data_IF_879688281952
#
_entry.id   IF_879688281952
#
_cell.length_a   1.000
_cell.length_b   1.000
_cell.length_c   1.000
_cell.angle_alpha   90.00
_cell.angle_beta   90.00
_cell.angle_gamma   90.00
#
_symmetry.space_group_name_H-M   'P 1'
#
loop_
_entity.id
_entity.type
_entity.pdbx_description
1 polymer ?
#
# COMPACT_ATOMS: atom_id res chain seq x y z
N UNK A 1 -4.50 -24.36 -1.78
CA UNK A 1 -3.65 -23.28 -1.11
C UNK A 1 -3.65 -22.36 -1.82
N UNK A 2 -2.63 -21.14 -1.01
CA UNK A 2 -2.65 -19.87 -1.86
C UNK A 2 -1.65 -20.27 -1.91
N UNK A 3 -1.56 -19.56 -3.69
CA UNK A 3 -0.33 -19.44 -4.93
C UNK A 3 0.07 -18.49 -5.03
N UNK A 4 1.54 -18.18 -4.80
CA UNK A 4 2.29 -17.02 -4.56
C UNK A 4 3.29 -16.63 -5.83
N UNK A 5 3.51 -18.35 -6.85
CA UNK A 5 4.68 -18.50 -7.78
C UNK A 5 4.86 -16.95 -8.84
N UNK A 6 4.13 -16.33 -8.99
CA UNK A 6 3.48 -15.71 -9.91
C UNK A 6 3.67 -13.16 -9.45
N UNK A 7 4.54 -13.87 -8.00
CA UNK A 7 4.73 -12.69 -6.98
C UNK A 7 3.11 -12.96 -6.62
N UNK A 8 3.18 -11.22 -5.53
CA UNK A 8 2.13 -10.44 -4.95
C UNK A 8 3.07 -9.35 -4.72
N UNK A 9 1.66 -8.24 -4.95
CA UNK A 9 2.00 -7.14 -4.34
C UNK A 9 1.13 -6.98 -2.85
N UNK A 10 2.13 -6.79 -2.18
CA UNK A 10 1.79 -6.14 -0.71
C UNK A 10 1.31 -4.99 -0.18
N UNK A 11 0.25 -3.93 -0.04
CA UNK A 11 0.01 -2.88 -0.03
C UNK A 11 0.21 -2.71 1.93
N UNK A 12 0.89 -2.01 2.47
CA UNK A 12 0.74 -1.93 4.12
C UNK A 12 0.69 -0.39 4.37
N UNK A 13 1.06 -0.27 5.45
CA UNK A 13 1.10 0.65 6.52
C UNK A 13 2.69 1.67 6.47
N UNK A 14 3.45 0.67 6.00
CA UNK A 14 4.63 0.64 6.90
C UNK A 14 5.39 0.09 8.06
N UNK A 15 4.29 -0.78 8.53
CA UNK A 15 4.87 -1.38 9.83
C UNK A 15 5.42 -2.54 9.90
N UNK A 16 7.24 -1.93 10.12
CA UNK A 16 8.45 -2.70 10.09
C UNK A 16 8.50 -4.39 10.21
N UNK A 17 7.81 -4.86 11.01
CA UNK A 17 7.13 -6.00 11.74
C UNK A 17 6.27 -6.48 10.55
N UNK A 18 5.49 -6.13 10.09
CA UNK A 18 5.01 -6.74 8.75
C UNK A 18 5.28 -6.94 7.48
N UNK A 19 6.24 -5.64 7.12
CA UNK A 19 7.35 -5.83 6.06
C UNK A 19 8.36 -7.18 6.35
N UNK A 20 8.93 -6.98 7.75
CA UNK A 20 10.37 -7.95 8.24
C UNK A 20 9.24 -9.49 7.51
N UNK A 21 7.95 -9.94 8.28
CA UNK A 21 7.32 -11.11 8.18
C UNK A 21 7.04 -11.28 6.53
N UNK A 22 6.52 -10.72 5.67
CA UNK A 22 6.87 -10.55 4.24
C UNK A 22 8.08 -10.93 3.33
N UNK A 23 8.73 -10.25 3.81
CA UNK A 23 10.07 -10.53 3.28
C UNK A 23 10.92 -11.55 3.53
N UNK A 24 10.43 -12.78 5.08
CA UNK A 24 10.70 -13.71 5.73
C UNK A 24 9.84 -15.02 4.73
N UNK A 25 9.03 -14.70 4.56
CA UNK A 25 7.95 -15.78 4.18
C UNK A 25 7.48 -15.80 3.18
N UNK A 26 7.90 -14.61 2.03
CA UNK A 26 7.71 -14.53 0.54
C UNK A 26 8.59 -14.63 -0.16
N UNK A 27 9.82 -13.91 0.08
CA UNK A 27 11.39 -13.67 -0.53
C UNK A 27 11.07 -12.54 -1.51
N UNK A 28 11.65 -13.46 -2.43
CA UNK A 28 11.98 -12.74 -3.78
C UNK A 28 10.42 -12.21 -4.33
N UNK A 29 9.38 -13.30 -4.38
CA UNK A 29 8.27 -13.20 -4.79
C UNK A 29 7.25 -11.99 -4.28
N UNK A 30 8.02 -11.17 -3.33
CA UNK A 30 7.09 -10.04 -2.74
C UNK A 30 7.51 -8.84 -2.99
N UNK A 31 6.55 -8.25 -3.49
CA UNK A 31 6.48 -6.61 -3.95
C UNK A 31 6.09 -6.05 -2.76
N UNK A 32 6.50 -5.11 -2.16
CA UNK A 32 6.33 -4.05 -1.35
C UNK A 32 5.38 -2.47 -1.56
N UNK A 33 4.12 -2.01 -1.47
CA UNK A 33 3.88 -0.68 -1.88
C UNK A 33 3.44 -0.34 -0.79
N UNK A 34 4.38 0.82 -0.17
CA UNK A 34 4.09 1.52 0.93
C UNK A 34 3.16 2.14 0.34
N UNK A 35 1.73 2.45 2.00
CA UNK A 35 0.30 3.66 2.06
C UNK A 35 0.68 4.70 1.78
N UNK A 36 0.33 5.48 0.26
CA UNK A 36 1.16 6.79 0.01
C UNK A 36 0.72 7.71 1.25
N UNK A 37 -1.07 7.49 1.63
CA UNK A 37 -1.86 8.26 2.90
C UNK A 37 -1.12 8.34 3.96
N UNK A 38 -0.45 7.37 4.21
CA UNK A 38 0.09 7.43 5.93
C UNK A 38 1.75 7.43 6.18
N UNK A 39 1.95 7.69 5.00
CA UNK A 39 3.56 7.93 4.29
C UNK A 39 3.44 9.54 4.37
N UNK A 40 2.89 10.21 4.14
CA UNK A 40 2.00 11.63 3.34
C UNK A 40 1.67 12.36 5.33
N UNK A 41 0.99 11.79 5.71
CA UNK A 41 0.79 12.23 7.02
C UNK A 41 1.83 11.64 8.13
N UNK A 42 2.87 10.73 7.95
CA UNK A 42 3.76 10.77 8.67
C UNK A 42 4.54 11.89 8.09
N UNK A 43 5.04 12.05 7.52
CA UNK A 43 5.97 12.86 6.55
C UNK A 43 5.27 14.69 7.62
N UNK A 44 3.97 14.92 7.05
CA UNK A 44 3.63 16.27 7.94
C UNK A 44 3.51 16.14 8.98
N UNK A 45 3.32 15.24 10.06
CA UNK A 45 3.02 15.15 11.18
C UNK A 45 4.89 16.02 12.22
N UNK A 46 5.80 16.32 11.55
CA UNK A 46 6.83 16.64 11.77
C UNK A 46 6.50 17.99 11.54
N UNK A 47 5.76 18.69 10.90
CA UNK A 47 5.58 20.42 10.40
C UNK A 47 5.06 20.94 11.17
N UNK A 48 4.76 22.53 11.24
CA UNK A 48 3.73 23.27 11.76
C UNK A 48 2.29 23.55 10.85
N UNK A 49 1.40 23.88 11.12
CA UNK A 49 0.17 23.18 10.66
C UNK A 49 0.25 24.21 9.10
N UNK A 50 0.49 25.23 9.31
CA UNK A 50 0.34 25.98 8.23
C UNK A 50 1.46 25.32 7.21
N UNK A 51 2.67 24.60 7.33
CA UNK A 51 2.82 24.05 6.04
C UNK A 51 2.82 22.54 5.79
N UNK A 52 1.90 21.98 6.92
CA UNK A 52 1.20 20.78 6.93
C UNK A 52 0.57 20.68 5.75
N UNK A 53 -0.86 21.51 5.31
CA UNK A 53 -1.53 22.04 4.27
C UNK A 53 -0.84 21.96 3.23
N UNK A 54 0.40 22.78 2.57
CA UNK A 54 1.33 23.16 1.60
C UNK A 54 1.84 21.66 1.21
N UNK A 55 2.33 21.29 1.77
CA UNK A 55 3.59 19.77 1.65
C UNK A 55 2.67 18.70 1.84
N UNK A 56 1.03 18.65 2.25
CA UNK A 56 0.07 17.69 1.80
C UNK A 56 -0.27 17.47 0.52
N UNK A 57 -0.73 18.94 -0.14
CA UNK A 57 -0.94 18.96 -1.62
C UNK A 57 0.46 18.83 -2.31
N UNK A 58 1.23 19.26 -2.24
CA UNK A 58 2.31 19.39 -2.85
C UNK A 58 3.22 17.40 -3.12
N UNK A 59 2.72 16.71 -1.82
CA UNK A 59 3.37 14.86 -2.15
C UNK A 59 2.10 14.50 -2.40
N UNK A 60 0.81 15.11 -2.38
CA UNK A 60 -0.14 14.00 -3.21
C UNK A 60 0.42 14.86 -4.90
N UNK A 61 0.72 16.43 -5.31
CA UNK A 61 1.31 16.19 -6.61
C UNK A 61 2.23 15.10 -6.73
N UNK A 62 3.41 15.31 -6.44
CA UNK A 62 4.60 14.66 -6.87
C UNK A 62 3.81 12.84 -7.01
N UNK A 63 3.18 12.35 -5.79
CA UNK A 63 2.89 10.92 -6.18
C UNK A 63 1.76 10.93 -7.27
N UNK A 64 1.30 11.87 -7.74
CA UNK A 64 0.27 12.20 -9.20
C UNK A 64 0.90 11.69 -10.26
N UNK A 65 2.48 12.29 -10.48
CA UNK A 65 2.98 12.29 -11.73
C UNK A 65 2.86 10.21 -12.34
N UNK A 66 2.72 10.63 -13.60
CA UNK A 66 2.76 9.39 -14.20
C UNK A 66 4.08 8.31 -14.32
N UNK A 67 4.98 8.84 -14.97
CA UNK A 67 6.17 8.09 -14.55
C UNK A 67 6.98 7.83 -13.16
N UNK A 68 7.69 6.93 -13.06
CA UNK A 68 8.86 6.48 -12.07
C UNK A 68 9.67 7.42 -12.04
N UNK A 69 9.80 8.04 -12.55
CA UNK A 69 11.49 9.24 -13.20
C UNK A 69 10.39 10.38 -12.39
N UNK A 70 9.51 11.13 -13.03
CA UNK A 70 9.17 12.16 -12.59
C UNK A 70 8.37 12.51 -10.90
N UNK A 71 8.35 11.38 -10.57
CA UNK A 71 7.74 11.13 -9.15
C UNK A 71 8.83 11.04 -8.23
N UNK A 72 9.56 10.28 -8.57
CA UNK A 72 11.47 10.03 -8.01
C UNK A 72 11.94 12.03 -8.33
N UNK A 73 12.14 12.74 -9.23
CA UNK A 73 12.57 13.82 -9.46
C UNK A 73 11.81 15.13 -8.45
N UNK A 74 10.08 14.70 -8.29
CA UNK A 74 9.82 15.57 -7.77
C UNK A 74 9.62 15.37 -6.07
N UNK A 75 9.91 13.95 -5.29
CA UNK A 75 9.90 13.73 -4.32
C UNK A 75 11.50 14.00 -3.63
N UNK A 76 12.20 14.19 -4.89
CA UNK A 76 13.68 14.97 -4.70
C UNK A 76 14.06 16.24 -4.39
N UNK A 77 12.87 16.81 -4.93
CA UNK A 77 13.00 18.19 -4.73
C UNK A 77 12.17 18.39 -3.48
N UNK A 78 11.42 17.76 -2.95
CA UNK A 78 10.47 18.14 -2.16
C UNK A 78 11.32 18.04 -0.66
N UNK A 79 11.96 16.54 -1.20
CA UNK A 79 13.04 16.53 0.35
C UNK A 79 13.91 17.41 0.44
N UNK A 80 14.94 18.24 -0.50
CA UNK A 80 15.74 18.94 -0.22
C UNK A 80 15.06 20.22 0.16
N UNK A 81 13.89 20.92 0.13
CA UNK A 81 12.52 21.96 1.11
C UNK A 81 12.60 21.23 2.44
N UNK A 82 12.24 20.29 2.47
CA UNK A 82 11.58 19.46 3.58
C UNK A 82 13.30 19.75 4.73
N UNK A 83 14.52 19.13 4.21
CA UNK A 83 15.56 19.65 4.75
C UNK A 83 15.75 20.93 5.72
N UNK A 84 15.60 21.81 4.95
CA UNK A 84 15.79 23.58 5.46
C UNK A 84 14.56 23.67 6.17
N UNK A 85 13.47 22.89 6.23
CA UNK A 85 12.55 23.21 7.41
C UNK A 85 12.41 22.27 8.52
N UNK A 86 12.87 21.24 8.27
CA UNK A 86 12.42 19.91 9.36
C UNK A 86 13.51 18.47 8.62
N UNK A 87 14.31 18.19 9.64
CA UNK A 87 15.32 17.69 9.01
C UNK A 87 14.10 16.17 9.43
N UNK A 88 13.72 15.56 10.59
CA UNK A 88 12.90 14.80 10.62
C UNK A 88 11.66 14.37 10.09
N UNK A 89 11.19 15.38 9.25
CA UNK A 89 10.23 15.31 7.64
C UNK A 89 10.92 14.62 6.56
N UNK A 90 12.11 15.37 6.43
CA UNK A 90 13.01 14.99 5.42
C UNK A 90 13.17 13.62 5.37
N UNK A 91 14.07 13.06 6.59
CA UNK A 91 14.23 11.73 6.97
C UNK A 91 12.91 10.63 6.98
N UNK A 92 12.01 11.34 7.32
CA UNK A 92 10.78 10.65 7.36
C UNK A 92 10.17 10.07 6.00
N UNK A 93 10.27 11.25 4.82
CA UNK A 93 10.11 11.26 3.39
C UNK A 93 11.04 9.96 2.77
N UNK A 94 12.36 10.20 3.22
CA UNK A 94 13.46 8.81 2.24
C UNK A 94 13.22 7.69 3.22
N UNK A 95 12.69 7.56 3.99
CA UNK A 95 12.32 6.27 4.48
C UNK A 95 11.24 5.70 4.01
N UNK A 96 11.78 4.22 3.18
CA UNK A 96 11.28 3.35 2.30
C UNK A 96 10.66 4.15 1.39
N UNK A 97 11.35 4.90 0.85
CA UNK A 97 11.03 5.77 -0.40
C UNK A 97 10.26 4.98 -1.59
N UNK A 98 11.49 3.93 -1.93
CA UNK A 98 11.42 3.42 -3.27
C UNK A 98 9.87 2.44 -2.84
N UNK A 99 9.60 2.16 -1.95
CA UNK A 99 8.48 1.25 -1.52
C UNK A 99 6.52 1.90 -1.80
N UNK A 100 7.38 3.42 -1.67
CA UNK A 100 6.39 4.26 -1.54
C UNK A 100 6.22 4.40 -3.48
N UNK A 101 7.14 3.97 -4.25
CA UNK A 101 7.11 3.77 -5.75
C UNK A 101 7.22 2.91 -6.31
N UNK A 102 6.82 1.75 -5.60
CA UNK A 102 6.58 0.70 -6.27
C UNK A 102 5.23 0.53 -7.28
N UNK A 103 4.66 0.93 -7.09
CA UNK A 103 3.25 1.00 -8.50
C UNK A 103 4.09 1.50 -9.36
N UNK A 104 4.42 3.07 -9.24
CA UNK A 104 5.13 3.37 -10.88
C UNK A 104 6.41 3.10 -11.21
N UNK A 105 6.61 2.19 -10.88
CA UNK A 105 7.71 1.02 -11.00
C UNK A 105 7.26 0.08 -12.07
N UNK A 106 6.43 -0.30 -11.61
CA UNK A 106 5.49 -1.22 -12.29
C UNK A 106 4.45 -1.00 -13.51
N UNK A 107 4.63 0.67 -13.14
CA UNK A 107 3.63 1.24 -14.44
C UNK A 107 2.28 1.29 -15.24
N UNK A 108 1.47 0.79 -13.89
CA UNK A 108 0.33 0.24 -13.65
C UNK A 108 -0.95 1.49 -14.44
N UNK A 109 -1.91 1.29 -15.00
CA UNK A 109 -3.26 1.79 -15.25
C UNK A 109 -3.14 3.42 -14.23
N UNK A 110 -3.61 4.51 -14.33
CA UNK A 110 -3.58 5.14 -13.06
C UNK A 110 -5.35 5.16 -12.78
N UNK A 111 -6.17 4.21 -12.25
CA UNK A 111 -6.91 4.04 -12.08
C UNK A 111 -6.88 2.28 -11.19
N UNK A 112 -6.10 1.49 -11.27
CA UNK A 112 -5.73 0.40 -11.14
C UNK A 112 -4.48 1.19 -9.90
N UNK A 113 -3.67 2.48 -10.15
CA UNK A 113 -2.48 2.62 -9.21
C UNK A 113 -3.20 3.42 -8.43
N UNK A 114 -4.26 4.28 -8.67
CA UNK A 114 -5.36 4.64 -7.51
C UNK A 114 -5.82 4.23 -6.45
N UNK A 115 -6.39 2.67 -6.89
CA UNK A 115 -7.00 1.85 -6.23
C UNK A 115 -5.82 0.86 -5.00
N UNK A 116 -4.31 0.80 -5.43
CA UNK A 116 -3.78 -0.12 -4.81
C UNK A 116 -2.67 0.74 -4.24
N UNK A 117 -2.76 2.25 -4.18
CA UNK A 117 -1.49 2.98 -3.80
C UNK A 117 -1.83 3.23 -2.05
N UNK A 118 -2.65 2.74 -1.32
CA UNK A 118 -3.22 2.91 0.27
C UNK A 118 -3.81 1.72 0.13
N UNK A 119 -4.06 1.74 1.66
CA UNK A 119 -4.82 0.80 2.61
C UNK A 119 -6.31 0.68 2.61
N UNK A 120 -6.36 2.00 1.92
CA UNK A 120 -7.65 2.26 2.27
C UNK A 120 -9.25 1.51 2.10
N UNK A 121 -8.83 0.60 1.30
CA UNK A 121 -9.68 -0.45 0.84
C UNK A 121 -9.70 -1.45 2.48
N UNK A 122 -8.88 -1.93 2.68
CA UNK A 122 -8.94 -3.23 3.92
C UNK A 122 -9.32 -2.19 5.20
N UNK A 123 -8.77 -0.88 5.26
CA UNK A 123 -9.26 0.05 6.72
C UNK A 123 -10.94 0.13 6.25
N UNK A 124 -11.64 0.68 5.14
CA UNK A 124 -12.86 0.70 4.83
C UNK A 124 -13.36 -0.88 5.29
N UNK A 125 -13.20 -2.16 4.84
CA UNK A 125 -13.50 -3.00 5.20
C UNK A 125 -13.66 -3.32 6.94
N UNK A 126 -12.52 -2.97 7.50
CA UNK A 126 -11.96 -3.10 8.80
C UNK A 126 -12.97 -2.22 9.43
N UNK A 127 -13.59 -0.84 9.38
CA UNK A 127 -14.26 0.00 9.54
C UNK A 127 -15.86 -0.34 9.67
N UNK A 128 -15.88 -1.04 8.58
CA UNK A 128 -17.91 -1.81 8.45
C UNK A 128 -17.83 -2.74 9.52
N UNK A 129 -16.78 -3.79 9.47
CA UNK A 129 -16.68 -4.84 10.60
C UNK A 129 -16.78 -4.40 12.03
N UNK A 130 -16.15 -3.25 12.64
CA UNK A 130 -16.07 -3.22 13.40
C UNK A 130 -17.55 -2.71 13.85
N UNK A 131 -18.38 -2.18 13.05
CA UNK A 131 -20.09 -2.30 13.51
C UNK A 131 -20.58 -3.65 13.82
N UNK A 132 -20.28 -4.48 13.29
CA UNK A 132 -20.39 -5.56 13.87
C UNK A 132 -20.07 -6.50 15.18
N UNK A 133 -18.32 -5.77 15.39
CA UNK A 133 -17.83 -6.34 16.60
C UNK A 133 -17.67 -5.17 18.23
N UNK A 134 -17.96 -4.27 17.29
CA UNK A 134 -17.67 -3.15 18.87
C UNK A 134 -18.74 -3.05 19.61
N UNK A 135 -19.58 -3.74 19.60
CA UNK A 135 -21.14 -3.72 20.56
C UNK A 135 -20.86 -5.19 21.59
N UNK A 136 -19.36 -6.00 21.03
CA UNK A 136 -19.32 -7.02 22.04
C UNK A 136 -18.28 -6.66 23.13
N UNK A 137 -18.77 -6.32 24.17
CA UNK A 137 -18.01 -5.87 25.34
C UNK A 137 -16.71 -7.06 25.88
N UNK A 138 -17.46 -8.28 25.74
CA UNK A 138 -16.33 -9.27 26.13
C UNK A 138 -16.26 -10.61 24.97
N UNK A 139 -14.86 -10.57 24.92
CA UNK A 139 -14.55 -12.07 23.89
C UNK A 139 -14.47 -13.83 25.00
N UNK A 140 -14.67 -14.50 25.08
CA UNK A 140 -15.02 -15.46 25.74
C UNK A 140 -13.89 -16.22 24.88
N UNK A 141 -14.00 -16.57 23.87
CA UNK A 141 -13.08 -17.62 23.25
C UNK A 141 -12.83 -17.29 21.69
N UNK A 142 -11.87 -17.85 20.67
CA UNK A 142 -11.16 -17.13 19.08
C UNK A 142 -12.33 -17.71 18.40
N UNK A 143 -12.56 -18.77 18.90
CA UNK A 143 -14.20 -19.37 18.21
C UNK A 143 -15.18 -18.44 18.30
N UNK A 144 -15.78 -17.94 18.94
CA UNK A 144 -16.43 -16.42 19.03
C UNK A 144 -15.70 -15.00 18.65
N UNK A 145 -14.48 -15.13 18.36
CA UNK A 145 -14.34 -13.96 17.44
C UNK A 145 -14.25 -14.34 16.01
N UNK A 146 -13.86 -15.52 15.67
CA UNK A 146 -14.15 -15.75 14.56
C UNK A 146 -15.63 -16.07 13.89
N UNK A 147 -16.60 -16.80 14.62
CA UNK A 147 -18.01 -16.46 14.11
C UNK A 147 -18.37 -15.63 13.74
N UNK A 148 -17.88 -14.28 15.11
CA UNK A 148 -18.60 -13.18 15.04
C UNK A 148 -17.88 -12.47 13.54
N UNK A 149 -16.69 -12.09 13.23
CA UNK A 149 -15.98 -11.90 12.23
C UNK A 149 -16.39 -12.39 11.00
N UNK A 150 -16.37 -13.60 10.73
CA UNK A 150 -17.21 -14.52 9.79
C UNK A 150 -18.63 -13.77 9.16
N UNK A 151 -19.26 -14.10 10.03
CA UNK A 151 -20.56 -13.57 9.91
C UNK A 151 -20.62 -11.78 9.31
N UNK A 152 -20.22 -10.93 10.13
CA UNK A 152 -19.75 -9.97 9.46
C UNK A 152 -19.50 -9.58 8.07
N UNK A 153 -18.60 -10.26 7.78
CA UNK A 153 -17.39 -10.31 6.80
C UNK A 153 -18.49 -11.10 5.43
N UNK A 154 -19.45 -11.98 5.43
CA UNK A 154 -20.33 -12.65 4.97
C UNK A 154 -21.48 -11.82 4.57
N UNK A 155 -22.32 -11.14 5.63
CA UNK A 155 -23.11 -10.10 5.62
C UNK A 155 -22.18 -8.88 4.27
N UNK A 156 -21.08 -8.42 4.77
CA UNK A 156 -20.42 -7.13 4.05
C UNK A 156 -19.97 -7.94 2.63
N UNK A 157 -19.57 -8.84 2.32
CA UNK A 157 -19.28 -9.55 0.49
C UNK A 157 -19.93 -9.30 -0.17
N UNK A 158 -21.66 -9.34 -0.15
CA UNK A 158 -22.11 -9.17 -1.32
C UNK A 158 -23.09 -7.67 -1.93
N UNK A 159 -22.37 -6.24 -0.71
CA UNK A 159 -22.31 -5.30 -0.71
C UNK A 159 -20.94 -4.41 -1.38
N UNK A 160 -19.86 -5.14 -1.22
CA UNK A 160 -18.23 -4.79 -1.37
C UNK A 160 -18.87 -4.51 -2.92
N UNK A 161 -17.68 -3.38 -3.87
CA UNK A 161 -17.63 -2.90 -4.72
C UNK A 161 -16.34 -3.80 -5.45
N UNK A 162 -16.21 -3.74 -6.89
CA UNK A 162 -14.78 -3.77 -7.04
C UNK A 162 -14.02 -2.56 -7.47
N UNK A 163 -12.36 -2.67 -6.96
CA UNK A 163 -11.41 -1.54 -6.93
C UNK A 163 -11.97 -1.05 -8.33
N UNK A 164 -11.38 0.05 -8.32
CA UNK A 164 -11.06 0.79 -9.79
C UNK A 164 -9.97 0.86 -10.47
N UNK A 165 -10.02 0.02 -12.11
CA UNK A 165 -8.98 -0.41 -12.70
C UNK A 165 -8.77 -2.18 -12.24
N UNK A 166 -9.80 -2.79 -12.14
CA UNK A 166 -9.78 -4.28 -11.37
C UNK A 166 -9.77 -4.81 -12.83
N UNK A 167 -10.08 -4.47 -14.19
CA UNK A 167 -9.70 -4.95 -15.29
C UNK A 167 -8.50 -5.05 -15.84
N UNK A 168 -7.50 -4.29 -15.50
CA UNK A 168 -6.21 -3.89 -15.19
C UNK A 168 -5.59 -4.80 -14.45
N UNK A 169 -5.85 -5.69 -13.27
CA UNK A 169 -5.05 -7.01 -12.90
C UNK A 169 -4.75 -7.83 -13.38
N UNK A 170 -5.23 -8.19 -14.75
CA UNK A 170 -4.04 -9.31 -15.81
C UNK A 170 -3.10 -8.65 -15.70
N UNK A 171 -3.04 -7.45 -16.00
CA UNK A 171 -1.56 -6.77 -16.32
C UNK A 171 -1.03 -6.83 -15.38
N UNK A 172 -1.19 -6.50 -14.19
CA UNK A 172 -0.25 -6.59 -12.64
C UNK A 172 0.31 -7.96 -12.92
N UNK A 173 -0.74 -8.85 -12.83
CA UNK A 173 -0.32 -10.19 -12.72
C UNK A 173 1.33 -10.43 -13.31
N UNK A 174 0.83 -10.23 -14.79
CA UNK A 174 1.99 -10.49 -15.73
C UNK A 174 3.49 -9.41 -15.44
N UNK A 175 2.91 -8.24 -14.71
CA UNK A 175 4.18 -7.74 -14.57
C UNK A 175 4.24 -8.09 -13.12
N UNK A 176 4.01 -8.55 -12.15
CA UNK A 176 4.27 -9.11 -10.95
C UNK A 176 5.44 -10.21 -11.45
N UNK A 177 4.51 -11.08 -12.57
CA UNK A 177 5.58 -12.75 -12.75
C UNK A 177 6.59 -12.52 -13.55
N UNK A 178 6.83 -11.43 -14.37
CA UNK A 178 8.05 -10.82 -15.10
C UNK A 178 9.07 -10.48 -14.15
N UNK A 179 8.86 -9.89 -13.16
CA UNK A 179 9.42 -9.21 -12.17
C UNK A 179 10.22 -10.05 -11.23
N UNK A 180 9.36 -11.16 -11.14
CA UNK A 180 9.38 -12.20 -10.18
C UNK A 180 11.09 -13.16 -11.03
N UNK A 181 10.51 -13.46 -12.09
CA UNK A 181 11.68 -14.16 -13.13
C UNK A 181 12.74 -13.87 -12.97
N UNK A 182 12.67 -12.19 -13.29
CA UNK A 182 14.35 -11.84 -13.37
C UNK A 182 14.72 -11.74 -11.87
N UNK A 183 14.30 -11.59 -10.68
CA UNK A 183 14.23 -11.87 -9.67
C UNK A 183 15.16 -13.49 -9.01
N UNK A 184 14.45 -14.15 -9.85
CA UNK A 184 14.76 -15.77 -9.14
C UNK A 184 15.28 -16.51 -10.54
N UNK A 185 15.96 -15.88 -11.31
CA UNK A 185 16.25 -16.31 -12.68
C UNK A 185 15.20 -17.38 -13.41
N UNK A 186 14.18 -17.74 -13.05
CA UNK A 186 13.02 -18.43 -13.80
C UNK A 186 12.00 -17.77 -14.58
N UNK A 187 12.48 -18.32 -16.15
CA UNK A 187 10.97 -17.94 -16.90
C UNK A 187 9.97 -18.22 -16.15
N UNK A 188 9.43 -16.94 -16.68
CA UNK A 188 7.54 -17.07 -16.48
C UNK A 188 7.10 -18.31 -17.11
N UNK A 189 6.46 -19.42 -16.04
CA UNK A 189 5.69 -20.40 -17.02
C UNK A 189 4.68 -19.25 -18.17
N UNK A 190 4.60 -19.86 -19.17
CA UNK A 190 3.72 -19.82 -20.12
C UNK A 190 2.66 -20.17 -19.82
N UNK A 191 1.45 -19.56 -19.38
CA UNK A 191 0.39 -19.76 -19.70
C UNK A 191 -0.81 -19.90 -21.13
#
# INVERSE_FOLDING_TARGET
GFRFEHGILFIIDGSKGIRKAIEQTFGPYALIQRCRWHKRENIVSYLNEADQVVFRRRLQDAYAHTTHKEAVAALTQLHRELEKINVSAANSLLEGLDETLTIHELGLSVELARSLSTTNCIESLLSQLGAYTDKVDRWHNSDQILRWTATGLMDLEPRMHRISGHQFLKVLRYKLSTLVATRTGKHPAAE
#
